data_IF_845869574912
#
_entry.id   IF_845869574912
#
_cell.length_a   1.000
_cell.length_b   1.000
_cell.length_c   1.000
_cell.angle_alpha   90.00
_cell.angle_beta   90.00
_cell.angle_gamma   90.00
#
_symmetry.space_group_name_H-M   'P 1'
#
loop_
_entity.id
_entity.type
_entity.pdbx_description
1 polymer ?
#
# COMPACT_ATOMS: atom_id res chain seq x y z
N UNK A 1 -18.07 -13.82 -22.90
CA UNK A 1 -18.57 -12.66 -22.10
C UNK A 1 -18.37 -13.51 -20.56
N UNK A 2 -17.20 -13.43 -20.27
CA UNK A 2 -16.98 -13.72 -18.94
C UNK A 2 -17.87 -12.85 -17.58
N UNK A 3 -18.66 -14.04 -16.83
CA UNK A 3 -19.64 -13.69 -15.77
C UNK A 3 -18.47 -13.51 -14.69
N UNK A 4 -18.84 -12.37 -13.89
CA UNK A 4 -18.27 -12.20 -12.44
C UNK A 4 -17.95 -13.11 -11.09
N UNK A 5 -16.42 -13.14 -11.04
CA UNK A 5 -16.55 -14.17 -10.21
C UNK A 5 -16.98 -14.00 -8.70
N UNK A 6 -16.93 -14.78 -7.81
CA UNK A 6 -17.50 -14.52 -6.51
C UNK A 6 -17.13 -13.82 -5.54
N UNK A 7 -15.65 -13.30 -5.47
CA UNK A 7 -14.94 -12.31 -4.86
C UNK A 7 -15.37 -10.86 -5.72
N UNK A 8 -15.63 -11.12 -6.91
CA UNK A 8 -16.23 -9.53 -7.26
C UNK A 8 -17.19 -9.17 -6.72
N UNK A 9 -18.17 -10.00 -6.89
CA UNK A 9 -19.57 -10.38 -6.40
C UNK A 9 -19.77 -10.09 -5.14
N UNK A 10 -18.71 -10.14 -3.59
CA UNK A 10 -18.76 -10.15 -2.57
C UNK A 10 -18.92 -8.91 -2.61
N UNK A 11 -17.28 -8.40 -3.05
CA UNK A 11 -16.93 -6.99 -3.19
C UNK A 11 -17.52 -5.63 -3.36
N UNK A 12 -18.43 -5.84 -4.57
CA UNK A 12 -19.77 -5.32 -4.91
C UNK A 12 -21.15 -5.43 -4.10
N UNK A 13 -21.38 -6.26 -3.44
CA UNK A 13 -22.53 -6.35 -2.18
C UNK A 13 -21.84 -5.56 -0.75
N UNK A 14 -20.55 -5.69 -0.24
CA UNK A 14 -20.36 -4.70 0.61
C UNK A 14 -19.95 -3.37 0.09
N UNK A 15 -19.37 -3.23 -1.27
CA UNK A 15 -19.43 -1.70 -1.13
C UNK A 15 -20.74 -0.71 -1.15
N UNK A 16 -21.72 -1.71 -1.94
CA UNK A 16 -23.28 -0.94 -1.79
C UNK A 16 -23.80 -1.17 -0.30
N UNK A 17 -23.30 -1.58 0.36
CA UNK A 17 -23.84 -2.19 1.99
C UNK A 17 -23.35 -1.03 2.74
N UNK A 18 -22.06 -0.43 2.46
CA UNK A 18 -21.55 0.70 3.13
C UNK A 18 -21.79 1.49 2.52
N UNK A 19 -22.18 1.92 1.11
CA UNK A 19 -22.23 3.11 0.82
C UNK A 19 -20.23 3.82 -0.08
N UNK A 20 -19.88 2.84 -0.27
CA UNK A 20 -18.40 3.21 -0.51
C UNK A 20 -18.39 3.62 -1.79
N UNK A 21 -17.52 4.47 -2.32
CA UNK A 21 -17.26 5.50 -3.40
C UNK A 21 -18.56 6.27 -3.79
N UNK A 22 -20.06 6.44 -2.89
CA UNK A 22 -20.56 7.38 -3.54
C UNK A 22 -19.93 8.77 -2.97
N UNK A 23 -20.61 9.38 -4.30
CA UNK A 23 -20.03 10.66 -4.16
C UNK A 23 -20.89 11.64 -3.27
N UNK A 24 -19.80 12.34 -2.45
CA UNK A 24 -20.31 13.63 -1.47
C UNK A 24 -20.08 14.38 -1.89
N UNK A 25 -20.65 15.93 -1.29
CA UNK A 25 -19.93 17.07 -0.74
C UNK A 25 -20.66 17.30 0.71
N UNK A 26 -19.72 17.28 1.49
CA UNK A 26 -20.17 17.21 2.88
C UNK A 26 -20.12 19.05 3.42
N UNK A 27 -20.53 19.89 3.97
CA UNK A 27 -20.57 20.76 4.66
C UNK A 27 -19.83 21.01 5.41
N UNK A 28 -19.03 21.78 5.33
CA UNK A 28 -17.78 22.14 5.98
C UNK A 28 -17.63 23.50 6.97
N UNK A 29 -16.72 23.37 7.97
CA UNK A 29 -16.97 25.00 8.80
C UNK A 29 -15.97 25.90 8.28
N UNK A 30 -15.86 27.13 8.53
CA UNK A 30 -14.91 28.31 7.72
C UNK A 30 -13.90 28.57 9.13
N UNK A 31 -12.69 27.89 8.98
CA UNK A 31 -11.78 27.64 10.80
C UNK A 31 -11.21 28.91 10.59
N UNK A 32 -11.19 29.65 10.09
CA UNK A 32 -11.17 31.46 9.99
C UNK A 32 -12.00 32.61 10.62
N UNK A 33 -13.69 31.55 11.01
CA UNK A 33 -14.76 32.67 11.39
C UNK A 33 -14.60 31.84 13.23
N UNK A 34 -14.34 32.85 14.11
CA UNK A 34 -14.36 32.22 15.72
C UNK A 34 -15.80 32.07 15.69
N UNK A 35 -16.71 32.87 15.33
CA UNK A 35 -18.16 32.40 15.13
C UNK A 35 -18.85 30.96 14.50
N UNK A 36 -17.92 30.03 14.00
CA UNK A 36 -18.13 29.26 13.31
C UNK A 36 -18.98 27.77 14.32
N UNK A 37 -19.84 27.31 13.46
CA UNK A 37 -20.81 26.32 13.94
C UNK A 37 -19.91 25.40 13.92
N UNK A 38 -20.03 25.04 15.19
CA UNK A 38 -19.92 23.17 15.91
C UNK A 38 -19.56 21.90 14.75
N UNK A 39 -17.86 21.66 14.46
CA UNK A 39 -17.56 20.48 13.61
C UNK A 39 -19.06 19.03 14.46
N UNK A 40 -18.53 18.55 13.60
CA UNK A 40 -19.07 17.07 14.26
C UNK A 40 -18.48 16.81 15.37
N UNK A 41 -16.71 16.64 15.75
CA UNK A 41 -16.31 15.89 16.60
C UNK A 41 -16.46 16.60 17.54
N UNK A 42 -17.03 18.23 17.32
CA UNK A 42 -16.90 19.16 18.47
C UNK A 42 -18.65 18.28 19.32
N UNK A 43 -18.85 17.97 18.80
CA UNK A 43 -20.58 17.25 18.93
C UNK A 43 -20.74 16.17 19.37
N UNK A 44 -19.95 15.02 18.84
CA UNK A 44 -20.57 13.61 19.00
C UNK A 44 -19.58 12.77 17.71
N UNK A 45 -18.98 11.77 18.39
CA UNK A 45 -18.03 10.97 17.33
C UNK A 45 -18.52 9.25 17.36
N UNK A 46 -18.61 8.66 16.08
CA UNK A 46 -18.91 7.39 15.81
C UNK A 46 -17.88 6.45 16.53
N UNK A 47 -17.62 6.17 17.47
CA UNK A 47 -16.88 5.21 18.28
C UNK A 47 -16.29 3.46 18.34
N UNK A 48 -17.93 3.37 18.43
CA UNK A 48 -18.17 1.98 18.12
C UNK A 48 -17.63 1.28 17.06
N UNK A 49 -18.19 1.88 15.64
CA UNK A 49 -18.29 1.20 14.14
C UNK A 49 -16.54 1.70 14.20
N UNK A 50 -15.65 2.87 14.45
CA UNK A 50 -14.61 2.95 14.43
C UNK A 50 -13.47 2.07 15.26
N UNK A 51 -13.84 1.74 16.45
CA UNK A 51 -13.12 0.60 17.82
C UNK A 51 -13.33 -0.45 16.03
N UNK A 52 -14.84 -1.23 15.98
CA UNK A 52 -14.68 -2.26 15.46
C UNK A 52 -13.93 -2.40 14.13
N UNK A 53 -13.29 -1.42 13.11
CA UNK A 53 -12.93 -0.91 12.10
C UNK A 53 -10.83 -1.03 12.65
N UNK A 54 -10.84 -0.72 13.61
CA UNK A 54 -9.41 0.09 13.95
C UNK A 54 -8.64 -1.38 14.70
N UNK A 55 -9.72 -2.61 15.35
CA UNK A 55 -9.52 -3.90 15.76
C UNK A 55 -9.13 -4.64 14.48
N UNK A 56 -9.98 -4.57 13.32
CA UNK A 56 -9.42 -5.13 12.25
C UNK A 56 -8.07 -4.89 11.74
N UNK A 57 -8.16 -3.40 11.44
CA UNK A 57 -7.05 -2.87 10.92
C UNK A 57 -5.74 -3.15 11.91
N UNK A 58 -5.36 -3.65 13.26
CA UNK A 58 -5.15 -4.08 14.13
C UNK A 58 -4.02 -5.09 13.72
N UNK A 59 -4.53 -5.79 12.77
CA UNK A 59 -3.58 -6.82 12.32
C UNK A 59 -3.57 -6.67 10.72
N UNK A 60 -4.23 -6.07 10.26
CA UNK A 60 -4.04 -5.86 8.39
C UNK A 60 -2.99 -4.88 8.25
N UNK A 61 -2.07 -5.46 7.44
CA UNK A 61 -0.36 -4.75 6.82
C UNK A 61 -0.73 -4.36 5.65
N UNK A 62 -0.99 -2.94 6.27
CA UNK A 62 -1.70 -1.93 4.83
C UNK A 62 0.02 -1.64 4.13
N UNK A 63 -0.26 -1.59 2.64
CA UNK A 63 0.81 -1.41 1.96
C UNK A 63 1.42 -0.61 2.23
N UNK A 64 0.78 0.60 2.09
CA UNK A 64 1.43 2.05 2.04
C UNK A 64 2.01 2.31 3.35
N UNK A 65 1.61 1.45 4.21
CA UNK A 65 2.49 1.61 5.57
C UNK A 65 3.41 0.83 6.10
N UNK A 66 4.14 -0.37 4.88
CA UNK A 66 5.17 -1.57 5.25
C UNK A 66 6.37 -0.67 4.32
N UNK A 67 6.05 0.95 4.04
CA UNK A 67 8.12 1.15 3.54
C UNK A 67 8.72 1.32 4.46
N UNK A 68 8.26 1.45 5.88
CA UNK A 68 9.01 1.58 7.03
C UNK A 68 8.51 1.24 8.24
N UNK A 69 8.88 0.73 8.95
CA UNK A 69 8.44 0.59 10.46
C UNK A 69 8.02 1.62 11.68
N UNK A 70 7.15 2.08 11.80
CA UNK A 70 7.00 3.18 13.01
C UNK A 70 6.13 2.54 14.52
N UNK A 71 6.99 2.72 15.59
CA UNK A 71 6.78 1.96 16.71
C UNK A 71 5.61 2.59 17.48
N UNK A 72 4.96 3.80 16.76
CA UNK A 72 3.78 4.40 17.60
C UNK A 72 3.03 4.88 16.34
N UNK A 73 2.75 3.85 15.43
CA UNK A 73 1.41 4.19 14.19
C UNK A 73 -0.11 4.07 14.82
N UNK A 74 -0.45 4.90 14.74
CA UNK A 74 -1.97 5.22 14.90
C UNK A 74 -2.58 4.29 13.50
N UNK A 75 -4.05 3.81 14.44
CA UNK A 75 -5.07 2.92 13.09
C UNK A 75 -5.57 4.59 11.97
N UNK A 76 -5.18 4.17 11.02
CA UNK A 76 -5.81 5.20 9.79
C UNK A 76 -7.27 4.81 9.59
N UNK A 77 -8.02 4.08 10.51
CA UNK A 77 -9.36 4.10 10.30
C UNK A 77 -10.15 5.48 11.40
N UNK A 78 -9.29 5.51 12.61
CA UNK A 78 -9.28 6.40 13.48
C UNK A 78 -9.44 7.55 12.92
N UNK A 79 -8.02 7.83 11.92
CA UNK A 79 -7.06 9.26 12.01
C UNK A 79 -8.29 9.66 10.84
N UNK A 80 -8.68 9.26 9.97
CA UNK A 80 -9.72 9.04 8.43
C UNK A 80 -10.88 9.40 9.18
N UNK A 81 -11.52 8.76 10.53
CA UNK A 81 -12.74 9.65 11.06
C UNK A 81 -12.38 10.81 11.81
N UNK A 82 -11.58 10.71 12.10
CA UNK A 82 -11.39 12.29 12.91
C UNK A 82 -11.41 13.50 12.14
N UNK A 83 -10.68 13.40 10.84
CA UNK A 83 -10.23 14.15 10.21
C UNK A 83 -11.50 14.41 8.77
N UNK A 84 -12.97 13.93 9.05
CA UNK A 84 -14.11 13.77 8.44
C UNK A 84 -14.91 14.38 9.34
N UNK A 85 -14.86 14.06 10.78
CA UNK A 85 -15.94 14.39 11.77
C UNK A 85 -15.11 16.11 12.12
N UNK A 86 -13.93 16.27 11.97
CA UNK A 86 -13.19 17.50 12.25
C UNK A 86 -13.81 18.68 11.41
N UNK A 87 -13.95 18.21 10.57
CA UNK A 87 -14.29 18.97 9.11
C UNK A 87 -15.70 19.17 8.39
N UNK A 88 -16.43 18.18 8.80
CA UNK A 88 -17.99 18.19 8.91
C UNK A 88 -18.21 19.41 9.71
N UNK A 89 -19.52 20.24 9.04
CA UNK A 89 -20.44 21.07 10.67
C UNK A 89 -21.20 19.87 11.08
N UNK A 90 -21.74 20.23 12.12
CA UNK A 90 -22.27 19.00 12.82
C UNK A 90 -23.97 19.72 12.33
N UNK A 91 -24.82 18.49 12.52
CA UNK A 91 -26.37 18.88 12.40
C UNK A 91 -26.85 19.64 13.52
N UNK A 92 -28.19 19.97 13.57
CA UNK A 92 -29.42 20.45 13.92
C UNK A 92 -28.85 19.59 15.09
N UNK A 93 -29.64 18.38 14.65
CA UNK A 93 -29.78 17.40 16.19
C UNK A 93 -28.41 17.15 16.74
N UNK A 94 -28.21 16.95 17.57
CA UNK A 94 -26.61 16.96 17.94
C UNK A 94 -26.45 15.45 17.95
N UNK A 95 -27.49 14.36 18.33
CA UNK A 95 -27.48 12.67 18.16
C UNK A 95 -27.11 12.30 17.09
N UNK A 96 -27.25 12.65 15.97
CA UNK A 96 -27.25 12.53 14.49
C UNK A 96 -25.76 12.75 14.11
N UNK A 97 -24.71 13.54 15.21
CA UNK A 97 -23.22 13.87 14.92
C UNK A 97 -22.96 12.80 14.34
N UNK A 98 -22.90 11.81 14.71
CA UNK A 98 -21.61 10.06 14.93
C UNK A 98 -22.14 9.85 14.08
N UNK A 99 -23.61 9.69 13.43
CA UNK A 99 -24.33 9.17 12.63
C UNK A 99 -23.91 9.73 11.14
N UNK A 100 -23.94 10.82 11.05
CA UNK A 100 -23.54 11.68 9.88
C UNK A 100 -22.05 11.46 9.52
N UNK A 101 -21.21 11.11 10.57
CA UNK A 101 -19.87 11.15 10.12
C UNK A 101 -19.28 9.82 9.31
N UNK A 102 -20.42 8.90 9.84
CA UNK A 102 -20.30 7.50 9.75
C UNK A 102 -20.76 6.99 8.39
N UNK A 103 -22.03 7.72 7.99
CA UNK A 103 -22.96 7.87 6.54
C UNK A 103 -22.01 8.07 5.38
N UNK A 104 -20.80 9.06 5.62
CA UNK A 104 -20.22 9.25 4.54
C UNK A 104 -18.37 8.55 4.79
N UNK A 105 -18.39 7.43 6.29
CA UNK A 105 -16.78 7.33 6.00
C UNK A 105 -16.43 6.64 4.67
N UNK A 106 -16.79 6.14 4.20
CA UNK A 106 -16.42 4.87 2.77
C UNK A 106 -17.00 6.06 1.34
N UNK A 107 -17.29 7.41 1.81
CA UNK A 107 -17.78 8.19 0.66
C UNK A 107 -16.38 8.18 -0.37
N UNK A 108 -16.51 8.96 -1.44
CA UNK A 108 -15.71 9.30 -2.25
C UNK A 108 -15.65 11.28 -2.12
N UNK A 109 -14.72 11.23 -1.52
CA UNK A 109 -14.58 12.63 -0.85
C UNK A 109 -14.04 13.73 -1.50
N UNK A 110 -12.86 12.92 -2.88
CA UNK A 110 -12.48 13.67 -3.74
C UNK A 110 -13.30 14.18 -4.98
N UNK A 111 -13.91 13.30 -5.21
CA UNK A 111 -14.72 13.46 -6.48
C UNK A 111 -15.35 14.89 -7.26
N UNK A 112 -15.82 15.51 -5.16
CA UNK A 112 -16.84 16.51 -5.43
C UNK A 112 -15.67 17.78 -5.00
N UNK A 113 -14.32 17.23 -4.59
CA UNK A 113 -13.29 18.43 -4.24
C UNK A 113 -14.04 18.94 -2.62
N UNK A 114 -15.02 18.09 -1.85
CA UNK A 114 -15.42 18.71 -0.90
C UNK A 114 -14.39 19.01 0.34
N UNK A 115 -13.18 18.46 0.47
CA UNK A 115 -12.64 18.73 1.34
C UNK A 115 -10.90 19.56 0.63
N UNK A 116 -10.83 19.94 -0.58
CA UNK A 116 -9.73 20.72 -1.17
C UNK A 116 -9.24 21.58 -0.64
N UNK A 117 -9.99 22.51 0.17
CA UNK A 117 -10.14 23.89 0.54
C UNK A 117 -9.23 23.58 1.71
N UNK A 118 -9.30 22.66 2.59
CA UNK A 118 -8.97 22.21 4.09
C UNK A 118 -7.46 22.26 3.85
N UNK A 119 -6.70 23.36 4.60
CA UNK A 119 -5.30 23.34 5.44
C UNK A 119 -4.99 22.71 6.78
N UNK A 120 -4.93 21.46 6.52
CA UNK A 120 -4.19 20.84 7.92
C UNK A 120 -2.69 20.66 8.36
N UNK A 121 -2.58 21.33 9.41
CA UNK A 121 -1.38 20.63 9.86
C UNK A 121 -0.90 20.11 11.00
N UNK A 122 -0.04 18.98 11.05
CA UNK A 122 0.32 17.92 11.82
C UNK A 122 1.80 18.40 12.06
N UNK A 123 1.91 18.85 13.38
CA UNK A 123 3.44 19.15 13.88
C UNK A 123 4.16 18.27 14.63
N UNK A 124 3.53 16.69 14.32
CA UNK A 124 3.73 15.56 15.73
C UNK A 124 3.53 14.27 14.71
N UNK A 125 3.86 14.42 13.47
CA UNK A 125 3.09 13.57 12.29
C UNK A 125 3.49 12.22 12.68
N UNK A 126 4.90 11.74 13.26
CA UNK A 126 5.20 10.80 13.77
C UNK A 126 5.26 9.41 12.03
N UNK A 127 4.90 8.59 12.29
CA UNK A 127 4.76 8.15 11.19
C UNK A 127 3.49 8.32 9.78
N UNK A 128 2.81 9.41 10.20
CA UNK A 128 2.41 10.21 9.09
C UNK A 128 0.79 9.64 8.72
N UNK A 129 -0.13 9.33 9.87
CA UNK A 129 -1.36 8.56 9.44
C UNK A 129 -1.70 9.10 8.99
N UNK A 130 -2.11 10.75 10.25
CA UNK A 130 -2.64 11.81 9.33
C UNK A 130 -2.59 12.60 8.26
N UNK A 131 -1.09 12.87 7.83
CA UNK A 131 -0.76 13.13 6.76
C UNK A 131 -1.48 12.25 4.94
N UNK A 132 -1.55 10.85 5.38
CA UNK A 132 -1.46 9.65 4.54
C UNK A 132 -3.24 10.01 4.10
N UNK A 133 -3.92 10.00 5.40
CA UNK A 133 -5.68 9.89 5.49
C UNK A 133 -6.00 10.58 4.57
N UNK A 134 -5.15 12.42 5.20
CA UNK A 134 -6.21 13.75 5.11
C UNK A 134 -5.71 13.83 3.65
N UNK A 135 -4.38 13.52 2.92
CA UNK A 135 -4.29 13.42 1.30
C UNK A 135 -5.24 12.42 0.74
N UNK A 136 -5.72 10.94 1.30
CA UNK A 136 -6.94 10.33 0.43
C UNK A 136 -8.24 10.84 0.52
N UNK A 137 -8.51 12.02 1.55
CA UNK A 137 -9.62 12.89 1.64
C UNK A 137 -9.74 14.22 0.74
N UNK A 138 -8.47 14.38 0.15
CA UNK A 138 -8.14 15.48 -0.62
C UNK A 138 -7.98 16.85 0.32
N UNK A 139 -7.92 16.96 1.42
CA UNK A 139 -6.99 17.86 1.57
C UNK A 139 -5.50 18.25 1.75
N UNK A 140 -5.62 19.38 1.94
CA UNK A 140 -4.13 20.15 1.61
C UNK A 140 -2.74 19.52 2.82
N UNK A 141 -2.43 19.01 3.11
CA UNK A 141 -1.70 18.27 4.24
C UNK A 141 -0.52 18.72 4.51
N UNK A 142 -0.01 19.57 5.75
CA UNK A 142 1.18 19.62 5.82
C UNK A 142 2.15 19.16 7.38
N UNK A 143 2.67 18.42 7.55
CA UNK A 143 3.00 17.42 8.31
C UNK A 143 4.98 17.67 8.79
N UNK A 144 5.26 18.37 10.09
CA UNK A 144 6.17 17.99 10.52
C UNK A 144 6.43 17.41 11.77
N UNK A 145 7.59 16.80 12.03
CA UNK A 145 8.20 16.28 13.00
C UNK A 145 9.37 16.20 13.41
N UNK A 146 10.21 16.20 14.72
CA UNK A 146 11.12 16.62 15.38
C UNK A 146 12.26 15.44 14.88
N UNK A 147 12.03 14.69 14.59
CA UNK A 147 12.57 13.21 14.06
C UNK A 147 12.35 12.98 12.61
N UNK A 148 14.22 13.22 12.61
CA UNK A 148 14.09 13.42 10.66
C UNK A 148 13.92 11.69 10.09
N UNK A 149 13.44 11.03 10.93
CA UNK A 149 13.06 9.50 10.29
C UNK A 149 11.82 9.39 9.76
N UNK A 150 10.95 10.42 11.31
CA UNK A 150 9.62 10.53 10.67
C UNK A 150 9.48 11.19 9.28
N UNK A 151 9.77 12.00 8.96
CA UNK A 151 9.91 12.83 7.88
C UNK A 151 10.30 12.01 6.88
N UNK A 152 11.26 11.48 6.93
CA UNK A 152 11.96 10.90 5.78
C UNK A 152 10.69 9.07 5.29
N UNK A 153 10.11 8.65 6.18
CA UNK A 153 9.01 7.99 6.46
C UNK A 153 8.19 8.60 5.24
N UNK A 154 7.62 9.96 5.95
CA UNK A 154 6.54 10.19 5.35
C UNK A 154 6.57 10.74 4.04
N UNK A 155 7.85 11.34 3.77
CA UNK A 155 7.91 11.89 2.13
C UNK A 155 8.33 10.39 1.30
N UNK A 156 8.55 9.40 1.91
CA UNK A 156 8.87 8.39 1.03
C UNK A 156 7.11 7.53 0.80
N UNK A 157 6.55 7.48 1.79
CA UNK A 157 4.75 7.18 2.21
C UNK A 157 3.97 8.15 0.41
N UNK A 158 5.14 8.67 0.28
CA UNK A 158 3.63 9.65 -0.35
C UNK A 158 4.37 10.01 -1.77
N UNK A 159 5.86 9.32 -1.98
CA UNK A 159 6.47 9.70 -3.24
C UNK A 159 5.83 9.20 -4.11
N UNK A 160 5.41 9.85 -5.15
CA UNK A 160 5.11 9.50 -6.85
C UNK A 160 5.82 8.97 -7.29
N UNK A 161 5.95 7.61 -8.01
CA UNK A 161 6.57 6.96 -8.46
C UNK A 161 6.22 6.68 -9.55
N UNK A 162 7.14 6.18 -11.03
CA UNK A 162 6.65 5.87 -12.23
C UNK A 162 6.73 4.99 -12.21
N UNK A 163 5.54 3.85 -12.60
CA UNK A 163 5.59 2.53 -12.57
C UNK A 163 6.47 1.97 -13.59
N UNK A 164 6.81 2.41 -14.88
CA UNK A 164 7.94 2.20 -15.90
C UNK A 164 9.28 1.68 -15.39
N UNK A 165 9.48 3.59 -14.73
CA UNK A 165 11.25 3.65 -14.23
C UNK A 165 11.44 2.82 -13.10
N UNK A 166 10.29 2.21 -11.99
CA UNK A 166 10.86 1.24 -11.11
C UNK A 166 10.95 -0.28 -11.73
N UNK A 167 10.12 -0.33 -12.94
CA UNK A 167 10.43 -1.70 -13.77
C UNK A 167 11.33 -1.67 -14.24
N UNK A 168 12.02 -0.52 -14.98
CA UNK A 168 13.23 -0.83 -15.81
C UNK A 168 14.35 -0.80 -14.80
N UNK A 169 14.28 -0.59 -13.30
CA UNK A 169 15.00 -0.69 -12.33
C UNK A 169 15.64 -1.75 -12.17
N UNK A 170 14.17 -2.48 -11.71
CA UNK A 170 14.10 -4.22 -11.56
C UNK A 170 14.73 -4.90 -12.40
N UNK A 171 14.63 -4.38 -13.62
CA UNK A 171 14.63 -5.48 -15.28
C UNK A 171 16.36 -5.41 -15.15
N UNK A 172 17.01 -4.36 -14.17
CA UNK A 172 18.03 -3.84 -14.54
C UNK A 172 19.12 -4.60 -13.23
N UNK A 173 18.34 -4.46 -12.15
CA UNK A 173 18.84 -5.11 -10.98
C UNK A 173 18.86 -6.81 -11.45
N UNK A 174 17.68 -7.26 -11.68
CA UNK A 174 17.70 -8.75 -12.01
C UNK A 174 18.95 -9.09 -13.23
N UNK A 175 19.19 -7.96 -14.46
CA UNK A 175 20.05 -8.59 -15.49
C UNK A 175 21.18 -8.18 -14.96
N UNK A 176 21.79 -7.57 -13.73
CA UNK A 176 23.44 -7.81 -13.29
C UNK A 176 23.85 -9.03 -11.90
N UNK A 177 22.20 -8.76 -10.89
CA UNK A 177 22.43 -9.85 -10.30
C UNK A 177 22.10 -11.05 -10.19
N UNK A 178 21.08 -11.51 -11.16
CA UNK A 178 20.79 -12.61 -11.81
C UNK A 178 21.95 -13.84 -12.34
N UNK A 179 22.77 -13.33 -13.08
CA UNK A 179 24.03 -13.91 -13.33
C UNK A 179 24.99 -14.59 -12.33
N UNK A 180 25.21 -13.66 -11.53
CA UNK A 180 26.07 -13.96 -10.51
C UNK A 180 25.42 -14.77 -9.09
N UNK A 181 24.10 -14.48 -9.24
CA UNK A 181 23.94 -16.05 -8.11
C UNK A 181 23.55 -17.28 -8.93
N UNK A 182 23.04 -17.09 -10.14
CA UNK A 182 22.82 -18.34 -10.94
C UNK A 182 23.27 -19.40 -10.80
N UNK A 183 24.69 -19.43 -10.74
CA UNK A 183 25.25 -20.81 -10.83
C UNK A 183 25.08 -21.26 -9.09
N UNK A 184 24.74 -20.65 -8.22
CA UNK A 184 24.61 -21.13 -6.92
C UNK A 184 22.95 -21.82 -6.55
N UNK A 185 22.24 -21.67 -7.78
CA UNK A 185 20.77 -21.77 -7.66
C UNK A 185 20.15 -23.01 -9.04
N UNK A 186 21.24 -22.95 -9.82
CA UNK A 186 20.85 -24.21 -10.63
C UNK A 186 20.67 -25.36 -10.22
N UNK A 187 19.75 -26.17 -10.53
CA UNK A 187 19.80 -27.83 -10.02
C UNK A 187 19.27 -28.35 -10.92
N UNK A 188 19.39 -29.71 -10.67
CA UNK A 188 18.58 -30.71 -11.81
C UNK A 188 16.88 -31.14 -10.89
N UNK A 189 16.05 -31.25 -11.13
CA UNK A 189 14.77 -31.85 -10.90
C UNK A 189 14.82 -33.51 -10.59
N UNK A 190 13.97 -33.50 -9.21
CA UNK A 190 13.99 -34.91 -8.82
C UNK A 190 13.68 -36.24 -9.77
N UNK A 191 12.93 -35.30 -11.17
CA UNK A 191 11.93 -36.10 -12.30
C UNK A 191 12.45 -36.12 -13.20
N UNK A 192 14.24 -35.35 -13.74
CA UNK A 192 14.94 -35.73 -14.51
C UNK A 192 14.94 -34.77 -14.75
N UNK A 193 14.20 -33.88 -15.27
CA UNK A 193 14.49 -32.53 -16.01
C UNK A 193 15.65 -31.84 -15.47
N UNK A 194 16.37 -30.98 -16.55
CA UNK A 194 17.58 -30.07 -16.11
C UNK A 194 17.37 -29.20 -16.82
N UNK A 195 18.43 -28.36 -16.54
CA UNK A 195 18.38 -27.16 -17.02
C UNK A 195 19.36 -26.65 -18.13
N UNK A 196 19.52 -25.63 -18.94
CA UNK A 196 20.22 -25.41 -20.22
C UNK A 196 21.17 -23.76 -19.68
N UNK A 197 22.36 -24.14 -19.56
CA UNK A 197 23.41 -23.38 -19.80
C UNK A 197 23.31 -22.64 -21.65
N UNK A 198 23.38 -21.19 -21.71
CA UNK A 198 23.48 -20.81 -23.09
C UNK A 198 24.76 -19.64 -22.94
N UNK A 199 25.44 -19.90 -23.84
CA UNK A 199 26.75 -18.54 -23.56
C UNK A 199 26.03 -17.25 -24.56
N UNK A 200 25.63 -16.12 -24.12
CA UNK A 200 24.85 -14.70 -25.04
C UNK A 200 25.12 -14.76 -26.31
N UNK A 201 26.94 -14.89 -26.02
CA UNK A 201 27.50 -13.73 -27.83
C UNK A 201 27.18 -15.08 -29.07
N UNK A 202 27.30 -16.10 -28.46
CA UNK A 202 27.22 -17.46 -29.49
C UNK A 202 25.61 -17.62 -29.77
N UNK A 203 25.12 -17.47 -29.07
CA UNK A 203 23.91 -18.56 -28.77
C UNK A 203 23.57 -19.63 -28.37
N UNK A 204 24.83 -20.53 -28.35
CA UNK A 204 25.19 -21.86 -27.96
C UNK A 204 24.57 -22.35 -26.59
N UNK A 205 24.32 -23.54 -26.97
CA UNK A 205 24.26 -24.41 -25.58
C UNK A 205 25.33 -24.99 -25.39
N UNK A 206 25.80 -24.85 -23.69
CA UNK A 206 26.80 -25.81 -23.24
C UNK A 206 26.82 -27.34 -23.05
N UNK A 207 27.70 -27.91 -23.16
CA UNK A 207 27.53 -29.26 -22.78
C UNK A 207 26.91 -29.74 -21.60
N UNK A 208 27.19 -30.99 -21.24
CA UNK A 208 27.04 -31.60 -20.05
C UNK A 208 28.31 -31.90 -19.34
N UNK A 209 29.79 -30.94 -19.60
CA UNK A 209 30.35 -30.90 -18.73
C UNK A 209 30.80 -28.98 -17.90
N UNK A 210 29.77 -28.34 -18.31
CA UNK A 210 29.96 -26.96 -18.36
C UNK A 210 29.66 -27.06 -16.97
N UNK A 211 30.66 -26.35 -16.21
CA UNK A 211 30.84 -26.02 -14.66
C UNK A 211 30.22 -24.59 -14.52
N UNK A 212 29.12 -24.08 -14.39
CA UNK A 212 29.21 -22.47 -13.60
C UNK A 212 29.47 -21.95 -12.85
N UNK A 213 29.92 -22.71 -11.70
CA UNK A 213 30.87 -22.49 -10.16
C UNK A 213 32.01 -21.94 -10.72
N UNK A 214 32.77 -22.65 -11.85
CA UNK A 214 34.26 -22.50 -11.98
C UNK A 214 34.21 -21.30 -13.41
N UNK A 215 32.65 -20.16 -13.16
CA UNK A 215 33.23 -19.00 -13.78
C UNK A 215 33.23 -17.72 -12.71
N UNK A 216 34.26 -16.82 -13.12
CA UNK A 216 34.82 -15.53 -12.28
C UNK A 216 33.19 -14.89 -13.04
N UNK A 217 33.43 -13.61 -11.61
CA UNK A 217 31.89 -13.09 -11.30
C UNK A 217 31.73 -11.59 -13.02
N UNK A 218 33.27 -11.59 -13.42
CA UNK A 218 32.53 -11.04 -14.64
C UNK A 218 32.67 -11.64 -16.03
N UNK A 219 32.57 -13.25 -16.04
CA UNK A 219 32.20 -14.00 -17.29
C UNK A 219 30.88 -14.37 -17.15
N UNK A 220 30.08 -14.38 -15.66
CA UNK A 220 28.94 -15.30 -15.37
C UNK A 220 27.97 -14.43 -16.28
N UNK A 221 28.18 -13.20 -16.83
CA UNK A 221 26.82 -12.14 -17.20
C UNK A 221 26.68 -12.88 -18.72
N UNK A 222 28.04 -13.40 -19.32
CA UNK A 222 28.10 -13.84 -20.60
C UNK A 222 27.36 -14.98 -20.60
N UNK A 223 26.64 -15.79 -19.87
CA UNK A 223 25.93 -16.81 -19.68
C UNK A 223 24.43 -16.85 -19.15
N UNK A 224 23.36 -17.70 -19.83
CA UNK A 224 21.93 -17.50 -19.46
C UNK A 224 21.68 -18.83 -19.18
N UNK A 225 21.14 -18.82 -17.89
CA UNK A 225 20.53 -20.29 -17.64
C UNK A 225 18.96 -20.50 -17.60
N UNK A 226 18.43 -21.64 -18.41
CA UNK A 226 16.88 -22.15 -18.15
C UNK A 226 16.69 -23.40 -17.71
N UNK A 227 16.48 -23.42 -16.58
CA UNK A 227 15.65 -24.71 -16.10
C UNK A 227 15.23 -24.63 -14.35
N UNK A 228 15.14 -25.76 -14.47
CA UNK A 228 15.17 -26.00 -12.31
C UNK A 228 15.71 -25.20 -11.53
N UNK A 229 15.01 -24.67 -11.03
CA UNK A 229 16.04 -23.59 -9.91
C UNK A 229 15.63 -24.09 -8.36
N UNK A 230 16.87 -24.17 -7.40
CA UNK A 230 16.77 -24.78 -6.32
C UNK A 230 15.59 -23.53 -5.37
N UNK A 231 15.68 -22.59 -5.26
CA UNK A 231 14.79 -21.50 -5.30
C UNK A 231 13.17 -22.07 -5.63
N UNK A 232 12.88 -22.28 -6.60
CA UNK A 232 11.92 -22.94 -6.85
C UNK A 232 11.59 -24.43 -6.53
N UNK A 233 12.27 -25.13 -5.91
CA UNK A 233 11.61 -26.25 -5.22
C UNK A 233 11.65 -25.67 -3.62
N UNK A 234 12.96 -24.77 -2.99
CA UNK A 234 12.56 -24.08 -1.73
C UNK A 234 10.72 -23.51 -1.31
N UNK A 235 10.79 -22.50 -2.66
CA UNK A 235 9.77 -21.78 -2.37
C UNK A 235 8.39 -22.43 -2.61
N UNK A 236 8.15 -23.76 -3.47
CA UNK A 236 7.26 -24.83 -3.89
C UNK A 236 6.88 -26.02 -2.65
N UNK A 237 8.36 -25.97 -2.14
CA UNK A 237 8.16 -27.49 -0.74
C UNK A 237 8.32 -26.36 0.44
N UNK A 238 8.95 -25.29 0.37
CA UNK A 238 8.86 -24.61 1.92
C UNK A 238 8.35 -23.25 1.59
N UNK A 239 7.96 -22.66 0.85
CA UNK A 239 7.26 -21.67 0.91
C UNK A 239 5.73 -21.95 1.14
N UNK A 240 5.31 -20.72 2.60
CA UNK A 240 4.25 -21.27 2.87
C UNK A 240 2.84 -21.20 1.83
N UNK A 241 2.50 -22.34 0.85
CA UNK A 241 1.31 -21.86 0.50
C UNK A 241 -0.44 -21.82 1.07
N UNK A 242 0.28 -20.25 2.14
CA UNK A 242 -0.99 -19.88 3.23
C UNK A 242 -2.41 -19.82 2.08
N UNK A 243 -2.76 -20.75 1.23
CA UNK A 243 -4.24 -20.59 1.08
C UNK A 243 -5.21 -20.53 2.40
N UNK A 244 -5.28 -19.26 2.96
CA UNK A 244 -6.34 -18.97 4.31
C UNK A 244 -6.91 -17.46 4.01
#
# INVERSE_FOLDING_TARGET
MGGKTKKERIAEAVAKAVGAGREVAIPTVDFSDPHRPKTCLEVDFPILPINQIAAIEGNAGKPIYQMSKWWARRRSSVFRAMLIAAAMKAPDDPAAAAKAVWDVYYANHQARGALKHLKVADIFMGGGTTIVEGSRLGMQMFGNDLNPVAWFVVKNELAKVDPDEVKALLADIEAEVKPQIMPFYACDCPRGHKGKWTRLSTNQAMGAHFDPLALTPEERKDYRYQGPEIIYVFWAKHGPCQVT
#
